data_IF_499042013424
#
_entry.id   IF_499042013424
#
_cell.length_a   1.000
_cell.length_b   1.000
_cell.length_c   1.000
_cell.angle_alpha   90.00
_cell.angle_beta   90.00
_cell.angle_gamma   90.00
#
_symmetry.space_group_name_H-M   'P 1'
#
loop_
_entity.id
_entity.type
_entity.pdbx_description
1 polymer ?
#
# COMPACT_ATOMS: atom_id res chain seq x y z
N UNK A 1 28.50 52.93 -10.58
CA UNK A 1 27.22 51.96 -9.18
C UNK A 1 26.48 51.31 -9.32
N UNK A 2 25.61 51.86 -9.82
CA UNK A 2 24.29 51.38 -9.49
C UNK A 2 24.27 49.17 -10.03
N UNK A 3 25.26 49.64 -10.94
CA UNK A 3 25.35 47.77 -11.74
C UNK A 3 25.99 46.74 -11.02
N UNK A 4 27.14 47.11 -10.46
CA UNK A 4 27.81 46.64 -9.01
C UNK A 4 26.82 46.43 -8.16
N UNK A 5 26.06 47.25 -7.43
CA UNK A 5 25.28 47.18 -6.70
C UNK A 5 24.03 45.32 -7.03
N UNK A 6 23.89 45.59 -8.63
CA UNK A 6 22.78 44.63 -8.86
C UNK A 6 23.97 42.98 -8.81
N UNK A 7 25.02 43.62 -9.04
CA UNK A 7 25.74 42.05 -9.31
C UNK A 7 25.70 41.84 -7.61
N UNK A 8 26.37 42.53 -7.11
CA UNK A 8 26.25 42.02 -5.21
C UNK A 8 24.87 41.20 -4.80
N UNK A 9 23.95 41.68 -5.20
CA UNK A 9 22.29 41.23 -4.69
C UNK A 9 22.26 39.77 -5.52
N UNK A 10 22.60 39.87 -6.58
CA UNK A 10 22.43 38.11 -7.30
C UNK A 10 23.71 37.13 -6.69
N UNK A 11 24.82 37.44 -6.08
CA UNK A 11 26.00 36.84 -5.33
C UNK A 11 25.55 36.91 -4.33
N UNK A 12 24.53 37.38 -3.44
CA UNK A 12 24.20 37.21 -2.27
C UNK A 12 23.15 36.21 -1.81
N UNK A 13 21.79 36.20 -2.89
CA UNK A 13 21.21 35.44 -3.36
C UNK A 13 21.25 34.19 -3.92
N UNK A 14 22.61 33.86 -4.38
CA UNK A 14 22.93 32.72 -4.60
C UNK A 14 23.47 31.77 -3.65
N UNK A 15 24.44 32.46 -2.87
CA UNK A 15 24.91 32.03 -1.29
C UNK A 15 23.99 31.17 -0.44
N UNK A 16 22.81 32.48 -0.47
CA UNK A 16 22.02 31.75 0.52
C UNK A 16 21.04 31.11 0.11
N UNK A 17 20.50 30.68 -1.05
CA UNK A 17 20.06 29.39 -1.41
C UNK A 17 20.67 27.66 -1.15
N UNK A 18 21.49 27.78 -1.25
CA UNK A 18 22.44 26.51 -1.01
C UNK A 18 22.60 25.45 0.60
N UNK A 19 21.64 25.66 1.43
CA UNK A 19 21.72 25.24 2.01
C UNK A 19 21.30 23.94 2.14
N UNK A 20 22.38 22.88 2.13
CA UNK A 20 21.24 21.49 2.33
C UNK A 20 20.36 21.28 3.25
N UNK A 21 19.54 20.71 2.51
CA UNK A 21 18.54 20.58 3.59
C UNK A 21 18.68 19.08 4.11
N UNK A 22 18.98 19.23 5.95
CA UNK A 22 19.13 18.67 6.57
C UNK A 22 18.06 17.43 6.60
N UNK A 23 19.12 16.24 6.64
CA UNK A 23 18.07 14.85 6.80
C UNK A 23 17.52 14.78 8.19
N UNK A 24 16.38 15.03 8.21
CA UNK A 24 15.81 14.40 9.70
C UNK A 24 14.66 13.52 9.88
N UNK A 25 13.96 12.97 10.80
CA UNK A 25 13.15 11.72 10.86
C UNK A 25 12.02 11.69 9.80
N UNK A 26 11.53 13.07 9.86
CA UNK A 26 10.31 13.05 8.91
C UNK A 26 10.14 13.50 7.32
N UNK A 27 11.63 13.94 6.94
CA UNK A 27 12.03 13.94 5.53
C UNK A 27 12.56 12.17 5.63
N UNK A 28 13.64 11.76 6.11
CA UNK A 28 14.12 10.50 5.53
C UNK A 28 12.44 9.31 5.39
N UNK A 29 11.57 9.56 6.53
CA UNK A 29 10.13 8.88 6.28
C UNK A 29 9.68 9.34 4.90
N UNK A 30 9.76 10.06 4.40
CA UNK A 30 9.11 10.66 3.61
C UNK A 30 9.59 10.20 1.92
N UNK A 31 10.91 10.46 2.06
CA UNK A 31 11.67 9.60 0.92
C UNK A 31 11.66 7.97 0.92
N UNK A 32 11.55 7.43 2.35
CA UNK A 32 11.78 5.80 1.92
C UNK A 32 9.61 5.80 1.56
N UNK A 33 8.89 6.31 2.44
CA UNK A 33 7.49 6.07 1.60
C UNK A 33 7.12 6.02 0.33
N UNK A 34 7.78 7.06 -0.53
CA UNK A 34 7.69 7.81 -1.76
C UNK A 34 8.64 6.74 -2.63
N UNK A 35 9.89 6.51 -2.20
CA UNK A 35 10.80 5.59 -3.06
C UNK A 35 10.05 4.54 -3.11
N UNK A 36 9.77 3.67 -1.95
CA UNK A 36 9.49 2.06 -2.15
C UNK A 36 7.67 2.02 -2.35
N UNK A 37 7.09 3.28 -2.31
CA UNK A 37 5.37 2.47 -2.45
C UNK A 37 5.05 2.13 -1.02
N UNK A 38 4.81 2.26 -0.18
CA UNK A 38 4.92 2.10 0.95
C UNK A 38 3.22 2.42 1.71
N UNK A 39 2.35 1.63 1.90
CA UNK A 39 2.59 0.86 2.36
C UNK A 39 2.53 -0.84 0.77
N UNK A 40 3.78 -1.05 1.07
CA UNK A 40 3.44 -2.44 0.21
C UNK A 40 2.41 -3.20 -0.06
N UNK A 41 1.79 -3.48 -1.01
CA UNK A 41 0.43 -4.38 -1.26
C UNK A 41 1.36 -5.96 -1.31
N UNK A 42 1.33 -6.60 -0.13
CA UNK A 42 1.72 -7.95 0.00
C UNK A 42 0.42 -8.66 -0.73
N UNK A 43 -0.02 -9.57 -1.48
CA UNK A 43 -0.46 -10.06 -2.27
C UNK A 43 -0.23 -11.88 -1.62
N UNK A 44 -1.09 -12.46 -1.04
CA UNK A 44 -1.14 -13.23 -0.29
C UNK A 44 -1.85 -14.35 -1.28
N UNK A 45 -1.50 -15.36 -1.35
CA UNK A 45 -2.46 -16.28 -1.73
C UNK A 45 -3.22 -17.12 -1.14
N UNK A 46 -4.86 -17.25 -1.52
CA UNK A 46 -5.64 -17.85 -1.10
C UNK A 46 -5.90 -19.12 -1.48
N UNK A 47 -5.53 -20.33 -0.58
CA UNK A 47 -5.96 -21.48 -1.30
C UNK A 47 -7.61 -21.51 -0.58
N UNK A 48 -8.33 -21.54 -1.84
CA UNK A 48 -9.86 -21.87 -1.38
C UNK A 48 -9.92 -22.97 -1.05
N UNK A 49 -9.53 -24.15 -0.97
CA UNK A 49 -9.95 -25.74 -0.62
C UNK A 49 -9.43 -25.93 0.36
N UNK A 50 -8.40 -24.94 1.11
CA UNK A 50 -7.88 -24.86 2.71
C UNK A 50 -8.90 -24.41 3.42
N UNK A 51 -9.32 -25.58 4.92
CA UNK A 51 -10.33 -24.60 6.01
C UNK A 51 -9.49 -24.00 6.33
N UNK A 52 -8.38 -23.71 6.67
CA UNK A 52 -7.37 -22.59 7.57
C UNK A 52 -7.58 -21.50 6.88
N UNK A 53 -7.35 -21.44 5.04
CA UNK A 53 -7.36 -20.08 4.78
C UNK A 53 -9.30 -19.92 5.02
N UNK A 54 -9.97 -20.62 4.20
CA UNK A 54 -11.19 -20.53 4.85
C UNK A 54 -11.98 -19.53 6.15
N UNK A 55 -11.55 -19.97 7.33
CA UNK A 55 -11.53 -19.39 9.05
C UNK A 55 -10.28 -18.06 8.82
N UNK A 56 -9.73 -17.75 8.00
CA UNK A 56 -8.90 -16.32 8.01
C UNK A 56 -9.58 -15.52 7.37
N UNK A 57 -10.40 -16.04 5.87
CA UNK A 57 -11.47 -15.27 5.34
C UNK A 57 -12.43 -14.56 5.88
N UNK A 58 -12.84 -15.77 6.92
CA UNK A 58 -14.03 -15.40 7.54
C UNK A 58 -13.96 -14.49 8.69
N UNK A 59 -12.81 -14.22 9.36
CA UNK A 59 -12.34 -13.38 10.14
C UNK A 59 -12.20 -11.68 9.51
N UNK A 60 -12.38 -11.51 8.09
CA UNK A 60 -11.53 -10.77 7.41
C UNK A 60 -12.51 -9.68 6.66
N UNK A 61 -13.79 -9.70 7.62
CA UNK A 61 -14.71 -8.76 7.07
C UNK A 61 -15.00 -8.70 5.54
N UNK A 62 -14.77 -9.68 4.50
CA UNK A 62 -15.15 -10.00 3.16
C UNK A 62 -16.56 -10.68 3.29
N UNK A 63 -16.44 -11.27 4.29
CA UNK A 63 -17.94 -12.48 4.29
C UNK A 63 -18.86 -10.98 4.49
N UNK A 64 -18.88 -10.09 4.89
CA UNK A 64 -19.95 -9.19 5.48
C UNK A 64 -20.03 -7.90 4.31
N UNK A 65 -19.12 -7.88 3.64
CA UNK A 65 -18.99 -6.54 2.69
C UNK A 65 -19.58 -7.83 1.67
N UNK A 66 -20.10 -8.85 1.72
CA UNK A 66 -20.39 -9.82 0.38
C UNK A 66 -19.16 -10.16 -0.49
N UNK A 67 -17.67 -9.80 -0.45
CA UNK A 67 -16.75 -10.19 -1.59
C UNK A 67 -16.83 -11.67 -1.68
N UNK A 68 -17.19 -12.48 -0.63
CA UNK A 68 -16.87 -13.63 -0.45
C UNK A 68 -17.68 -14.93 0.23
N UNK A 69 -17.88 -15.72 -0.27
CA UNK A 69 -18.68 -16.85 0.15
C UNK A 69 -18.10 -17.94 1.24
N UNK A 70 -18.25 -18.35 2.48
CA UNK A 70 -17.61 -19.29 2.98
C UNK A 70 -18.80 -20.40 3.20
N UNK A 71 -18.11 -21.81 2.54
CA UNK A 71 -18.69 -22.89 2.69
C UNK A 71 -17.95 -23.33 4.52
N UNK A 72 -19.05 -23.72 5.15
CA UNK A 72 -18.72 -24.06 6.65
C UNK A 72 -18.67 -25.52 6.92
N UNK A 73 -19.14 -26.21 5.85
CA UNK A 73 -19.59 -27.63 6.20
C UNK A 73 -19.24 -28.52 4.97
N UNK A 74 -18.75 -29.51 4.20
CA UNK A 74 -18.61 -30.41 3.27
C UNK A 74 -18.70 -31.92 3.58
N UNK A 75 -19.40 -32.75 2.39
CA UNK A 75 -19.44 -33.88 2.59
C UNK A 75 -18.14 -35.01 2.09
N UNK A 76 -18.25 -35.73 2.63
CA UNK A 76 -17.08 -36.88 1.79
C UNK A 76 -17.02 -36.90 0.45
N UNK A 77 -15.74 -36.37 0.14
CA UNK A 77 -16.21 -36.87 -1.75
C UNK A 77 -16.15 -35.13 -2.05
N UNK A 78 -17.00 -34.09 -1.60
CA UNK A 78 -17.08 -32.93 -2.25
C UNK A 78 -16.03 -32.32 -2.25
N UNK A 79 -15.77 -31.68 -3.48
CA UNK A 79 -14.65 -31.00 -4.01
C UNK A 79 -14.82 -29.69 -4.39
N UNK A 80 -16.26 -29.38 -3.74
CA UNK A 80 -16.74 -27.67 -3.83
C UNK A 80 -15.54 -27.02 -3.07
N UNK A 81 -14.93 -25.96 -2.94
CA UNK A 81 -13.80 -25.26 -2.44
C UNK A 81 -14.34 -24.44 -1.22
N UNK A 82 -13.96 -24.18 -0.12
CA UNK A 82 -14.46 -23.75 0.75
C UNK A 82 -14.43 -21.98 0.72
N UNK A 83 -13.93 -22.03 -0.07
CA UNK A 83 -13.78 -19.65 -0.35
C UNK A 83 -14.42 -19.75 -1.76
N UNK A 84 -15.29 -19.11 -2.55
CA UNK A 84 -15.53 -18.46 -3.56
C UNK A 84 -16.11 -16.82 -3.75
N UNK A 85 -15.40 -16.66 -4.71
CA UNK A 85 -15.52 -15.16 -4.45
C UNK A 85 -16.89 -14.76 -5.42
N UNK A 86 -17.68 -13.87 -5.01
CA UNK A 86 -18.64 -12.98 -5.32
C UNK A 86 -18.46 -12.04 -6.55
N UNK A 87 -19.38 -11.54 -7.25
CA UNK A 87 -19.49 -10.57 -8.76
C UNK A 87 -19.02 -9.26 -8.12
N UNK A 88 -19.43 -9.24 -6.86
CA UNK A 88 -18.69 -7.64 -6.57
C UNK A 88 -17.47 -7.92 -6.03
N UNK A 89 -16.31 -9.04 -5.67
CA UNK A 89 -14.88 -8.76 -5.99
C UNK A 89 -14.29 -8.56 -6.81
N UNK A 90 -14.91 -9.13 -8.28
CA UNK A 90 -14.62 -8.92 -9.39
C UNK A 90 -13.47 -7.79 -9.65
N UNK A 91 -13.77 -6.31 -9.12
CA UNK A 91 -12.67 -5.10 -9.47
C UNK A 91 -11.30 -5.23 -8.69
N UNK A 92 -11.31 -6.25 -7.69
CA UNK A 92 -10.26 -6.51 -6.95
C UNK A 92 -9.53 -7.35 -7.09
N UNK A 93 -9.45 -8.61 -7.53
CA UNK A 93 -9.35 -9.54 -8.50
C UNK A 93 -8.33 -9.95 -9.75
#
# INVERSE_FOLDING_TARGET
MKKLSYILTIVILIITSCQPKKLDEKLAATLILEKNHYPAIVDHDIFCGDPAHANTIFKSGLLEKGFVKVLQTRKFGDTTSFVSFTSAAKPYL
#
